data_IF_280030657319
#
_entry.id   IF_280030657319
#
_cell.length_a   1.000
_cell.length_b   1.000
_cell.length_c   1.000
_cell.angle_alpha   90.00
_cell.angle_beta   90.00
_cell.angle_gamma   90.00
#
_symmetry.space_group_name_H-M   'P 1'
#
loop_
_entity.id
_entity.type
_entity.pdbx_description
1 polymer ?
#
# COMPACT_ATOMS: atom_id res chain seq x y z
N UNK A 1 6.14 -0.10 18.88
CA UNK A 1 5.78 0.96 17.79
C UNK A 1 7.00 1.90 17.61
N UNK A 2 7.96 1.83 16.30
CA UNK A 2 8.62 3.18 16.05
C UNK A 2 8.14 4.37 15.94
N UNK A 3 8.68 5.53 16.61
CA UNK A 3 8.12 6.87 16.57
C UNK A 3 7.74 7.28 15.53
N UNK A 4 7.88 6.32 14.32
CA UNK A 4 7.79 6.89 13.07
C UNK A 4 6.61 6.05 12.08
N UNK A 5 6.17 5.45 12.36
CA UNK A 5 5.24 4.15 12.24
C UNK A 5 3.37 4.85 12.08
N UNK A 6 2.88 4.76 10.85
CA UNK A 6 1.60 5.50 9.98
C UNK A 6 1.11 4.31 9.63
N UNK A 7 -0.12 4.37 10.37
CA UNK A 7 -1.27 3.18 9.62
C UNK A 7 -2.29 4.39 8.85
N UNK A 8 -2.12 3.91 7.21
CA UNK A 8 -3.16 4.52 6.70
C UNK A 8 -3.98 3.66 5.80
N UNK A 9 -5.10 4.36 5.96
CA UNK A 9 -6.35 3.29 4.96
C UNK A 9 -6.19 3.32 3.53
N UNK A 10 -6.34 2.82 2.83
CA UNK A 10 -6.83 2.89 1.12
C UNK A 10 -7.81 3.64 0.89
N UNK A 11 -8.18 3.99 -0.54
CA UNK A 11 -9.34 4.27 -1.24
C UNK A 11 -9.27 3.86 -2.31
N UNK A 12 -10.44 3.75 -3.31
CA UNK A 12 -10.92 3.10 -4.69
C UNK A 12 -10.59 1.63 -4.73
N UNK A 13 -10.42 1.01 -3.48
CA UNK A 13 -10.41 -0.75 -3.71
C UNK A 13 -11.41 -1.72 -4.40
N UNK A 14 -12.60 -0.47 -4.41
CA UNK A 14 -13.59 -1.06 -4.91
C UNK A 14 -14.32 -0.74 -6.40
N UNK A 15 -12.94 -0.35 -7.39
CA UNK A 15 -12.80 0.18 -8.43
C UNK A 15 -12.05 -0.43 -9.00
N UNK A 16 -12.64 -1.19 -10.16
CA UNK A 16 -11.65 -1.77 -11.36
C UNK A 16 -9.95 -1.30 -11.64
N UNK A 17 -9.34 -1.70 -11.89
CA UNK A 17 -7.74 -1.33 -12.37
C UNK A 17 -8.01 -1.00 -13.71
N UNK A 18 -6.90 0.07 -14.46
CA UNK A 18 -7.29 0.22 -15.88
C UNK A 18 -6.74 -0.90 -16.91
N UNK A 19 -6.16 -2.06 -16.14
CA UNK A 19 -5.27 -2.87 -17.18
C UNK A 19 -6.32 -4.52 -16.96
N UNK A 20 -7.58 -4.13 -16.32
CA UNK A 20 -8.71 -5.01 -15.95
C UNK A 20 -8.45 -5.79 -15.12
N UNK A 21 -7.55 -5.67 -14.43
CA UNK A 21 -7.47 -6.44 -12.81
C UNK A 21 -8.09 -6.32 -12.26
N UNK A 22 -8.64 -7.02 -10.81
CA UNK A 22 -9.57 -6.58 -9.50
C UNK A 22 -9.73 -6.37 -8.20
N UNK A 23 -8.98 -5.33 -8.08
CA UNK A 23 -8.11 -4.83 -6.97
C UNK A 23 -9.13 -5.58 -5.73
N UNK A 24 -9.99 -5.83 -5.67
CA UNK A 24 -11.17 -6.92 -5.03
C UNK A 24 -10.11 -8.38 -4.50
N UNK A 25 -10.05 -8.73 -5.83
CA UNK A 25 -9.54 -10.00 -5.96
C UNK A 25 -8.49 -10.29 -5.79
N UNK A 26 -7.14 -9.28 -5.89
CA UNK A 26 -6.27 -9.22 -5.09
C UNK A 26 -6.15 -9.30 -3.94
N UNK A 27 -6.39 -8.10 -3.25
CA UNK A 27 -6.92 -7.87 -1.67
C UNK A 27 -7.60 -9.02 -0.70
N UNK A 28 -7.84 -10.05 -1.53
CA UNK A 28 -7.91 -11.46 -0.92
C UNK A 28 -7.07 -12.06 -1.35
N UNK A 29 -6.24 -11.99 -1.60
CA UNK A 29 -4.72 -12.88 -1.65
C UNK A 29 -3.58 -12.23 -0.63
N UNK A 30 -3.84 -10.84 -0.64
CA UNK A 30 -3.06 -10.16 0.76
C UNK A 30 -2.78 -10.49 1.70
N UNK A 31 -2.22 -10.83 2.46
CA UNK A 31 -1.76 -11.21 3.64
C UNK A 31 -0.94 -9.76 4.70
N UNK A 32 -1.36 -9.68 6.13
CA UNK A 32 -0.51 -9.18 6.76
C UNK A 32 0.68 -9.38 6.92
N UNK A 33 1.72 -8.09 6.78
CA UNK A 33 2.46 -8.56 6.69
C UNK A 33 3.44 -8.03 5.13
N UNK A 34 2.25 -8.81 4.28
CA UNK A 34 3.12 -8.31 2.63
C UNK A 34 3.32 -6.93 2.78
N UNK A 35 4.49 -6.83 1.72
CA UNK A 35 4.79 -5.71 1.28
C UNK A 35 4.32 -4.94 -0.06
N UNK A 36 3.93 -3.72 0.50
CA UNK A 36 3.26 -2.97 -0.79
C UNK A 36 4.22 -2.12 -1.48
N UNK A 37 4.00 -1.56 -2.41
CA UNK A 37 4.42 -0.35 -3.61
C UNK A 37 4.09 0.76 -3.41
N UNK A 38 4.75 1.70 -3.09
CA UNK A 38 3.56 3.23 -3.18
C UNK A 38 4.65 3.73 -4.45
N UNK A 39 3.33 4.21 -5.34
CA UNK A 39 4.07 4.71 -6.54
C UNK A 39 2.88 6.32 -6.64
N UNK A 40 3.75 6.92 -6.85
CA UNK A 40 3.58 8.48 -7.47
C UNK A 40 3.32 8.61 -9.01
N UNK A 41 1.91 9.28 -8.69
CA UNK A 41 0.98 9.45 -10.24
C UNK A 41 0.72 11.08 -9.94
N UNK A 42 1.97 11.57 -10.46
CA UNK A 42 1.88 13.09 -10.56
C UNK A 42 0.90 13.50 -11.98
N UNK A 43 0.73 12.79 -12.89
CA UNK A 43 -0.01 12.71 -14.01
C UNK A 43 -1.23 12.67 -14.03
N UNK A 44 -1.60 11.62 -12.98
CA UNK A 44 -2.93 11.18 -12.54
C UNK A 44 -4.18 12.61 -12.96
N UNK A 45 -5.34 12.08 -13.59
CA UNK A 45 -6.63 13.26 -14.13
C UNK A 45 -7.33 13.40 -12.58
N UNK A 46 -7.11 12.90 -11.95
CA UNK A 46 -8.18 13.49 -10.91
C UNK A 46 -7.87 14.17 -9.67
N UNK A 47 -6.22 13.71 -9.61
CA UNK A 47 -5.13 14.13 -8.47
C UNK A 47 -4.21 13.98 -8.55
N UNK A 48 -3.68 15.02 -9.05
CA UNK A 48 -1.95 14.87 -9.04
C UNK A 48 -0.80 14.46 -8.09
N UNK A 49 -2.04 14.92 -6.65
CA UNK A 49 -1.72 14.57 -5.22
C UNK A 49 -1.52 12.76 -5.01
N UNK A 50 -2.15 11.93 -6.36
CA UNK A 50 -1.89 10.74 -5.89
C UNK A 50 -1.14 9.54 -5.75
N UNK A 51 -1.20 9.02 -4.89
CA UNK A 51 -0.32 7.67 -4.45
C UNK A 51 -0.81 6.25 -4.47
N UNK A 52 -0.63 6.34 -5.50
CA UNK A 52 -0.89 4.29 -6.24
C UNK A 52 -0.37 3.30 -5.16
N UNK A 53 -1.16 2.36 -4.49
CA UNK A 53 -0.62 1.37 -3.70
C UNK A 53 -0.38 0.33 -4.61
N UNK A 54 0.36 -0.90 -4.37
CA UNK A 54 0.58 -1.81 -5.52
C UNK A 54 0.94 -3.12 -4.56
N UNK A 55 0.38 -4.09 -4.77
CA UNK A 55 0.76 -5.44 -3.66
C UNK A 55 2.31 -5.61 -4.57
N UNK A 56 3.51 -6.57 -3.43
CA UNK A 56 4.13 -7.38 -4.03
C UNK A 56 4.12 -8.37 -5.92
N UNK A 57 2.56 -8.27 -6.22
CA UNK A 57 2.44 -8.94 -7.41
C UNK A 57 2.69 -8.09 -8.40
N UNK A 58 2.36 -7.07 -8.05
CA UNK A 58 2.47 -5.61 -9.07
C UNK A 58 0.93 -5.54 -9.39
N UNK A 59 0.03 -5.94 -8.80
CA UNK A 59 -1.52 -5.64 -9.00
C UNK A 59 -1.59 -4.40 -7.91
N UNK A 60 -2.38 -3.55 -8.74
CA UNK A 60 -2.72 -1.88 -8.07
C UNK A 60 -4.07 -2.52 -7.04
N UNK A 61 -3.45 -1.89 -5.96
CA UNK A 61 -4.98 -2.66 -4.22
C UNK A 61 -5.53 -1.12 -4.31
N UNK A 62 -5.12 0.38 -4.78
CA UNK A 62 -5.92 1.70 -4.52
C UNK A 62 -4.87 2.44 -4.28
N UNK A 63 -5.48 3.71 -3.46
CA UNK A 63 -5.00 5.00 -3.59
C UNK A 63 -4.71 4.96 -2.07
N UNK A 64 -3.37 6.09 -1.77
CA UNK A 64 -3.66 6.85 -0.34
C UNK A 64 -4.83 7.35 -0.34
N UNK A 65 -5.57 7.52 1.06
CA UNK A 65 -6.61 8.73 0.90
C UNK A 65 -5.92 9.97 0.55
N UNK A 66 -6.33 11.01 -0.01
CA UNK A 66 -6.11 12.27 -0.63
C UNK A 66 -5.71 13.26 0.61
N UNK A 67 -6.03 13.07 2.25
CA UNK A 67 -5.44 13.65 3.34
C UNK A 67 -4.04 13.58 3.23
N UNK A 68 -3.47 12.35 2.94
CA UNK A 68 -2.09 12.03 2.96
C UNK A 68 -1.39 11.99 1.85
N UNK A 69 -1.96 11.66 0.88
CA UNK A 69 -1.09 11.23 -0.34
C UNK A 69 -0.19 12.36 -0.65
N UNK A 70 -0.65 14.14 -0.44
CA UNK A 70 0.52 14.96 -0.94
C UNK A 70 1.35 14.69 0.08
N UNK A 71 1.29 15.13 1.58
CA UNK A 71 2.79 14.61 1.84
C UNK A 71 3.54 13.39 2.45
N UNK A 72 3.08 11.82 1.95
CA UNK A 72 3.77 11.06 1.45
C UNK A 72 4.35 11.31 0.46
N UNK A 73 3.30 11.53 -0.82
CA UNK A 73 4.18 11.86 -1.93
C UNK A 73 4.92 12.66 -1.60
N UNK A 74 5.18 14.04 -1.42
CA UNK A 74 6.30 14.79 -1.41
C UNK A 74 7.73 14.51 -0.30
N UNK A 75 7.46 13.27 0.29
CA UNK A 75 8.22 12.54 0.70
C UNK A 75 9.44 11.56 -0.08
N UNK A 76 8.61 11.06 -1.10
CA UNK A 76 8.85 10.21 -2.48
C UNK A 76 9.38 11.13 -3.45
N UNK A 77 8.78 11.76 -3.64
CA UNK A 77 9.43 12.81 -4.90
C UNK A 77 10.51 13.58 -4.25
N UNK A 78 11.43 13.76 -2.73
CA UNK A 78 12.16 13.64 -2.19
C UNK A 78 13.40 13.16 -2.38
N UNK A 79 12.88 11.62 -2.15
CA UNK A 79 13.96 10.26 -2.26
C UNK A 79 14.30 9.76 -0.86
N UNK A 80 13.24 10.03 -0.17
CA UNK A 80 12.94 9.21 1.58
C UNK A 80 12.74 8.21 1.17
N UNK A 81 13.25 7.44 1.94
CA UNK A 81 12.84 5.49 1.71
C UNK A 81 11.62 5.00 2.56
N UNK A 82 10.96 5.48 1.69
CA UNK A 82 9.49 5.26 2.19
C UNK A 82 8.88 3.32 2.20
N UNK A 83 8.73 2.77 3.06
CA UNK A 83 8.41 1.66 2.67
C UNK A 83 7.07 1.13 3.84
N UNK A 84 6.37 0.56 3.14
CA UNK A 84 5.19 -0.38 3.38
C UNK A 84 4.71 -1.60 3.35
N UNK A 85 3.61 -1.87 4.39
CA UNK A 85 3.36 -3.30 4.02
C UNK A 85 1.39 -3.28 4.83
N UNK A 86 1.32 -4.19 4.46
CA UNK A 86 -0.18 -4.50 4.63
C UNK A 86 -0.80 -4.61 6.05
N UNK A 87 -1.04 -3.93 6.87
CA UNK A 87 -1.44 -4.33 8.13
C UNK A 87 -2.31 -4.78 8.27
N UNK A 88 -3.48 -4.54 7.80
CA UNK A 88 -4.58 -5.23 7.74
C UNK A 88 -6.01 -5.18 6.88
N UNK A 89 -6.59 -6.61 6.08
CA UNK A 89 -7.65 -6.05 4.77
C UNK A 89 -8.82 -6.57 5.90
N UNK A 90 -9.75 -5.56 5.66
CA UNK A 90 -10.78 -5.18 6.33
C UNK A 90 -12.12 -5.61 5.03
N UNK A 91 -12.75 -6.43 6.35
CA UNK A 91 -13.82 -6.87 5.66
C UNK A 91 -13.62 -8.78 5.29
N UNK A 92 -12.35 -8.94 5.65
CA UNK A 92 -12.17 -10.03 4.78
C UNK A 92 -13.00 -11.17 5.57
N UNK A 93 -13.29 -11.49 6.77
CA UNK A 93 -14.12 -12.19 7.81
C UNK A 93 -15.89 -12.02 7.09
N UNK A 94 -16.20 -10.68 6.25
CA UNK A 94 -17.61 -11.29 5.98
C UNK A 94 -18.02 -11.49 4.69
N UNK A 95 -18.95 -12.61 4.22
CA UNK A 95 -19.07 -12.97 2.72
C UNK A 95 -19.72 -11.89 1.96
N UNK A 96 -19.28 -11.55 1.29
CA UNK A 96 -19.81 -10.46 -0.07
C UNK A 96 -19.48 -9.12 0.28
N UNK A 97 -18.81 -9.33 1.22
CA UNK A 97 -18.13 -7.41 1.83
C UNK A 97 -16.90 -7.05 0.58
N UNK A 98 -17.25 -5.78 0.30
CA UNK A 98 -16.35 -4.99 -0.20
C UNK A 98 -14.77 -4.70 0.95
N UNK A 99 -14.17 -5.31 0.37
CA UNK A 99 -12.32 -5.18 1.20
C UNK A 99 -12.04 -4.03 1.00
N UNK A 100 -11.33 -3.93 2.33
CA UNK A 100 -10.46 -2.15 2.56
C UNK A 100 -9.63 -2.70 2.79
N UNK A 101 -8.29 -1.60 2.53
CA UNK A 101 -6.99 -1.91 2.67
C UNK A 101 -6.52 -0.66 4.08
N UNK A 102 -5.83 -1.72 5.10
CA UNK A 102 -5.11 -0.11 6.02
C UNK A 102 -3.59 -1.22 5.76
N UNK A 103 -2.93 0.22 5.37
CA UNK A 103 -0.88 -0.05 5.26
C UNK A 103 -0.68 0.30 6.61
N UNK A 104 0.63 0.08 6.86
CA UNK A 104 1.95 0.31 7.60
C UNK A 104 2.60 1.29 6.80
N UNK A 105 3.00 2.43 7.42
CA UNK A 105 4.16 2.86 6.16
C UNK A 105 4.97 3.22 7.29
N UNK A 106 6.34 3.31 6.96
CA UNK A 106 8.08 3.78 7.69
C UNK A 106 8.43 5.09 6.96
N UNK A 107 8.97 6.18 7.49
CA UNK A 107 9.90 6.62 6.44
C UNK A 107 11.33 6.94 6.42
N UNK A 108 11.85 6.10 7.55
CA UNK A 108 13.17 5.97 7.69
C UNK A 108 13.95 4.77 7.07
N UNK A 109 13.43 4.58 6.31
CA UNK A 109 13.61 3.31 5.25
C UNK A 109 14.34 1.78 5.96
N UNK A 110 13.46 1.56 7.18
CA UNK A 110 13.11 0.21 8.14
C UNK A 110 11.95 -0.54 7.42
N UNK A 111 11.61 -1.67 7.20
CA UNK A 111 10.78 -2.06 7.31
C UNK A 111 9.50 -1.72 8.43
N UNK A 112 8.20 -1.10 8.14
CA UNK A 112 7.12 -0.98 9.05
C UNK A 112 7.30 -2.26 10.30
N UNK A 113 7.19 -1.97 11.54
CA UNK A 113 7.14 -3.11 12.10
C UNK A 113 5.69 -3.28 13.20
N UNK A 114 4.92 -4.44 12.99
CA UNK A 114 3.82 -5.22 13.22
C UNK A 114 3.82 -5.24 14.84
N UNK A 115 2.82 -4.20 15.56
CA UNK A 115 2.98 -4.59 16.70
C UNK A 115 4.39 -4.64 17.90
N UNK A 116 5.11 -4.29 17.08
CA UNK A 116 6.61 -4.05 17.98
C UNK A 116 7.34 -5.50 17.46
N UNK A 117 7.30 -6.79 16.24
CA UNK A 117 8.26 -7.18 16.01
C UNK A 117 8.03 -6.58 14.23
N UNK A 118 9.56 -6.85 13.78
CA UNK A 118 9.97 -6.81 12.53
C UNK A 118 9.32 -7.71 11.80
N UNK A 119 8.69 -6.91 10.33
CA UNK A 119 7.90 -7.60 9.40
C UNK A 119 9.13 -8.16 8.41
N UNK A 120 8.91 -9.70 8.56
CA UNK A 120 10.11 -10.52 7.84
C UNK A 120 10.99 -9.38 6.62
N UNK A 121 12.15 -9.89 6.53
CA UNK A 121 12.81 -9.13 5.54
C UNK A 121 12.27 -9.46 4.32
N UNK A 122 12.11 -8.87 2.90
CA UNK A 122 12.04 -9.26 1.63
C UNK A 122 12.61 -8.31 0.85
N UNK A 123 13.25 -9.26 -0.30
CA UNK A 123 14.44 -8.21 -1.28
C UNK A 123 13.17 -7.92 -2.71
N UNK A 124 13.29 -6.88 -2.80
CA UNK A 124 12.31 -6.30 -4.10
C UNK A 124 13.16 -6.72 -5.35
N UNK A 125 14.20 -7.18 -5.16
CA UNK A 125 15.12 -8.05 -6.28
C UNK A 125 13.98 -9.36 -6.73
N UNK A 126 13.98 -9.78 -6.15
CA UNK A 126 13.28 -11.22 -6.18
C UNK A 126 11.95 -11.40 -6.56
N UNK A 127 10.95 -9.97 -6.41
CA UNK A 127 9.79 -9.69 -6.86
C UNK A 127 9.64 -9.77 -8.32
N UNK A 128 10.82 -9.27 -9.32
CA UNK A 128 11.06 -8.87 -10.54
C UNK A 128 10.90 -10.25 -11.50
N UNK A 129 11.93 -11.41 -10.58
CA UNK A 129 12.25 -12.26 -11.64
C UNK A 129 11.47 -13.49 -11.70
N UNK A 130 9.71 -13.81 -11.54
CA UNK A 130 9.26 -14.54 -11.41
C UNK A 130 8.22 -14.53 -12.32
#
# INVERSE_FOLDING_TARGET
MGWNDFRLAARGERYPNADGSSRQDELRRCARGERVALIREPTNEYDPAAVAIFSCRGIQLGYLAADHAGWIGSKIDRGYDVRAIVERVKGAHLEGATLGLVILINMEGDDPTLDGEASQPFDPAEAIAA
#
